data_IF_963318025716
#
_entry.id   IF_963318025716
#
_cell.length_a   1.000
_cell.length_b   1.000
_cell.length_c   1.000
_cell.angle_alpha   90.00
_cell.angle_beta   90.00
_cell.angle_gamma   90.00
#
_symmetry.space_group_name_H-M   'P 1'
#
loop_
_entity.id
_entity.type
_entity.pdbx_description
1 polymer ?
#
# COMPACT_ATOMS: atom_id res chain seq x y z
N UNK A 1 -13.52 7.07 41.68
CA UNK A 1 -13.94 6.22 40.52
C UNK A 1 -12.60 5.66 39.16
N UNK A 2 -12.83 4.46 39.29
CA UNK A 2 -11.48 3.79 38.21
C UNK A 2 -11.88 3.92 37.08
N UNK A 3 -11.79 4.80 35.69
CA UNK A 3 -11.77 4.52 34.61
C UNK A 3 -11.65 3.35 34.03
N UNK A 4 -11.98 2.07 33.88
CA UNK A 4 -11.32 1.16 33.29
C UNK A 4 -10.96 1.53 31.70
N UNK A 5 -9.39 1.33 31.07
CA UNK A 5 -9.09 1.11 30.18
C UNK A 5 -9.77 -0.26 29.08
N UNK A 6 -10.47 -0.12 28.21
CA UNK A 6 -11.23 -1.29 28.00
C UNK A 6 -10.34 -1.55 26.31
N UNK A 7 -9.23 -2.40 26.00
CA UNK A 7 -9.26 -2.84 25.05
C UNK A 7 -9.69 -3.59 24.16
N UNK A 8 -10.03 -3.13 22.78
CA UNK A 8 -11.06 -3.80 22.04
C UNK A 8 -10.90 -5.89 22.27
N UNK A 9 -11.86 -6.30 22.91
CA UNK A 9 -12.13 -7.84 22.60
C UNK A 9 -11.90 -7.95 21.58
N UNK A 10 -10.94 -9.24 21.62
CA UNK A 10 -11.06 -10.12 20.49
C UNK A 10 -12.56 -11.08 20.27
N UNK A 11 -12.99 -10.88 19.07
CA UNK A 11 -14.00 -11.47 19.06
C UNK A 11 -13.71 -12.79 17.52
N UNK A 12 -14.03 -13.85 18.28
CA UNK A 12 -14.06 -15.39 17.83
C UNK A 12 -14.68 -15.33 16.83
N UNK A 13 -15.26 -15.66 15.69
CA UNK A 13 -16.67 -15.73 14.77
C UNK A 13 -16.19 -17.58 14.70
N UNK A 14 -17.12 -18.08 15.44
CA UNK A 14 -17.48 -19.77 15.07
C UNK A 14 -18.24 -20.20 14.35
N UNK A 15 -18.37 -20.32 13.03
CA UNK A 15 -18.89 -21.10 12.26
C UNK A 15 -18.74 -22.34 11.92
N UNK A 16 -19.90 -23.43 12.45
CA UNK A 16 -20.22 -24.63 12.20
C UNK A 16 -20.48 -25.63 11.24
N UNK A 17 -19.12 -26.04 10.82
CA UNK A 17 -19.37 -27.29 9.89
C UNK A 17 -18.42 -27.81 9.49
N UNK A 18 -17.29 -29.01 9.47
CA UNK A 18 -16.99 -29.56 9.24
C UNK A 18 -15.78 -29.05 8.09
N UNK A 19 -15.05 -28.38 7.96
CA UNK A 19 -13.45 -28.40 7.41
C UNK A 19 -12.57 -28.24 8.64
N UNK A 20 -11.33 -29.08 9.14
CA UNK A 20 -10.72 -28.50 10.02
C UNK A 20 -9.37 -27.95 9.08
N UNK A 21 -9.20 -26.85 9.20
CA UNK A 21 -8.05 -25.71 8.53
C UNK A 21 -7.44 -25.76 9.78
N UNK A 22 -6.48 -25.36 9.63
CA UNK A 22 -6.01 -24.50 11.03
C UNK A 22 -6.04 -23.26 10.72
N UNK A 23 -6.96 -22.89 11.32
CA UNK A 23 -7.96 -21.58 11.10
C UNK A 23 -7.28 -20.48 11.26
N UNK A 24 -6.01 -20.03 10.20
CA UNK A 24 -4.89 -18.70 10.75
C UNK A 24 -6.21 -17.66 10.82
N UNK A 25 -5.75 -17.11 12.46
CA UNK A 25 -6.44 -16.16 12.81
C UNK A 25 -6.33 -15.34 12.18
N UNK A 26 -7.41 -14.85 11.51
CA UNK A 26 -7.39 -13.25 10.46
C UNK A 26 -7.37 -12.35 11.77
N UNK A 27 -6.50 -11.28 11.62
CA UNK A 27 -5.93 -10.68 12.48
C UNK A 27 -6.38 -8.97 11.87
N UNK A 28 -7.38 -8.15 12.48
CA UNK A 28 -8.06 -7.02 12.29
C UNK A 28 -7.64 -5.95 13.39
N UNK A 29 -8.20 -4.74 12.94
CA UNK A 29 -8.01 -3.38 13.45
C UNK A 29 -8.92 -2.39 13.15
N UNK A 30 -9.93 -1.78 13.70
CA UNK A 30 -11.04 -1.51 13.73
C UNK A 30 -9.86 0.59 13.36
N UNK A 31 -10.89 1.06 12.20
CA UNK A 31 -9.74 2.50 11.56
C UNK A 31 -11.24 3.41 11.75
N UNK A 32 -10.34 4.69 11.36
CA UNK A 32 -11.06 5.49 11.55
C UNK A 32 -10.52 6.44 10.26
N UNK A 33 -11.07 7.06 9.73
CA UNK A 33 -11.19 7.78 8.16
C UNK A 33 -10.83 9.36 9.56
N UNK A 34 -9.87 10.00 9.00
CA UNK A 34 -9.58 10.61 9.17
C UNK A 34 -9.47 12.58 8.16
N UNK A 35 -8.12 12.87 7.64
CA UNK A 35 -8.55 14.12 7.01
C UNK A 35 -8.12 13.10 5.21
N UNK A 36 -8.98 13.84 4.70
CA UNK A 36 -8.97 13.73 2.93
C UNK A 36 -8.29 14.81 2.16
N UNK A 37 -7.86 14.46 1.07
CA UNK A 37 -6.77 14.98 0.11
C UNK A 37 -6.70 14.60 -1.30
N UNK A 38 -6.99 15.79 -2.17
CA UNK A 38 -7.12 15.34 -3.60
C UNK A 38 -5.31 16.24 -4.29
N UNK A 39 -4.66 15.44 -4.24
CA UNK A 39 -3.49 15.30 -5.19
C UNK A 39 -2.45 15.75 -6.16
N UNK A 40 -2.23 15.89 -7.45
CA UNK A 40 -1.46 16.37 -8.43
C UNK A 40 0.02 16.19 -7.63
N UNK A 41 0.87 14.44 -8.48
CA UNK A 41 2.21 14.26 -8.79
C UNK A 41 2.25 15.13 -9.33
N UNK A 42 3.94 16.19 -9.04
CA UNK A 42 4.55 16.66 -10.21
C UNK A 42 5.18 15.90 -11.17
N UNK A 43 4.99 16.66 -12.62
CA UNK A 43 5.79 16.14 -14.08
C UNK A 43 7.02 15.18 -13.39
N UNK A 44 7.96 14.59 -14.74
CA UNK A 44 8.81 14.00 -14.08
C UNK A 44 9.46 13.51 -12.68
N UNK A 45 8.79 13.79 -11.57
CA UNK A 45 8.89 12.99 -10.32
C UNK A 45 8.85 11.78 -10.36
N UNK A 46 9.28 11.21 -9.61
CA UNK A 46 9.32 9.21 -9.13
C UNK A 46 7.77 9.44 -7.98
N UNK A 47 7.36 8.65 -8.78
CA UNK A 47 5.81 8.07 -8.17
C UNK A 47 6.02 7.91 -6.84
N UNK A 48 6.77 7.08 -6.29
CA UNK A 48 6.95 6.13 -5.17
C UNK A 48 7.36 7.36 -3.90
N UNK A 49 8.34 7.64 -4.70
CA UNK A 49 9.16 8.78 -3.72
C UNK A 49 8.13 9.95 -3.69
N UNK A 50 7.61 10.47 -4.14
CA UNK A 50 6.56 11.70 -3.79
C UNK A 50 5.35 11.27 -3.40
N UNK A 51 5.02 9.91 -3.56
CA UNK A 51 4.08 9.27 -2.26
C UNK A 51 4.49 9.49 -1.08
N UNK A 52 5.79 9.34 -1.11
CA UNK A 52 6.36 9.20 0.62
C UNK A 52 6.54 10.49 1.60
N UNK A 53 7.02 11.23 0.16
CA UNK A 53 7.13 12.87 0.45
C UNK A 53 5.99 13.48 1.24
N UNK A 54 4.57 13.21 0.26
CA UNK A 54 3.39 13.65 0.93
C UNK A 54 2.71 13.10 1.85
N UNK A 55 2.92 12.00 2.50
CA UNK A 55 2.46 11.59 3.33
C UNK A 55 3.80 12.45 4.75
N UNK A 56 5.46 12.45 4.56
CA UNK A 56 5.87 13.05 5.42
C UNK A 56 5.11 14.82 5.74
N UNK A 57 4.80 15.51 4.84
CA UNK A 57 4.67 16.99 4.51
C UNK A 57 3.50 16.83 5.57
N UNK A 58 2.25 16.22 4.86
CA UNK A 58 1.01 15.98 5.48
C UNK A 58 0.81 15.26 6.78
N UNK A 59 2.28 14.91 7.62
CA UNK A 59 2.41 14.18 8.78
C UNK A 59 1.30 12.88 8.58
N UNK A 60 1.55 12.10 7.74
CA UNK A 60 0.39 11.15 7.65
C UNK A 60 1.28 9.56 8.17
N UNK A 61 0.83 9.43 9.10
CA UNK A 61 1.05 7.61 9.62
C UNK A 61 0.81 6.14 9.53
N UNK A 62 -0.71 6.95 8.73
CA UNK A 62 -1.17 5.64 8.61
C UNK A 62 -2.31 6.17 7.77
N UNK A 63 -2.67 5.06 6.61
CA UNK A 63 -3.57 5.85 5.34
C UNK A 63 -3.85 5.05 4.10
N UNK A 64 -4.76 5.01 3.42
CA UNK A 64 -4.69 4.88 2.46
C UNK A 64 -4.76 5.23 0.89
N UNK A 65 -4.72 5.04 -0.48
CA UNK A 65 -4.90 6.02 -1.31
C UNK A 65 -5.19 5.10 -2.11
N UNK A 66 -5.43 6.07 -3.61
CA UNK A 66 -5.83 5.50 -4.59
C UNK A 66 -5.30 6.75 -5.49
N UNK A 67 -5.06 6.36 -6.94
CA UNK A 67 -4.17 7.03 -7.96
C UNK A 67 -4.48 6.23 -9.39
N UNK A 68 -4.77 7.78 -10.46
CA UNK A 68 -4.94 7.48 -11.83
C UNK A 68 -3.97 8.60 -12.36
N UNK A 69 -3.61 7.66 -13.73
CA UNK A 69 -2.74 8.95 -14.61
C UNK A 69 -1.81 8.33 -15.91
N UNK A 70 -0.72 8.69 -15.95
CA UNK A 70 0.26 8.52 -16.73
C UNK A 70 1.26 8.52 -16.32
N UNK A 71 2.27 7.25 -16.89
CA UNK A 71 3.56 7.20 -16.45
C UNK A 71 4.45 7.67 -17.48
N UNK A 72 6.06 8.15 -17.68
CA UNK A 72 7.05 8.38 -18.92
C UNK A 72 7.69 6.42 -18.94
N UNK A 73 7.57 5.94 -17.87
CA UNK A 73 7.97 4.93 -17.35
C UNK A 73 7.65 4.20 -16.02
N UNK A 74 7.41 2.84 -16.13
CA UNK A 74 7.10 2.15 -14.90
C UNK A 74 8.02 1.34 -14.32
N UNK A 75 8.47 1.05 -13.22
CA UNK A 75 9.14 0.30 -12.55
C UNK A 75 8.50 -0.45 -11.50
N UNK A 76 8.06 -1.85 -11.99
CA UNK A 76 7.30 -2.26 -10.93
C UNK A 76 7.96 -3.87 -10.32
N UNK A 77 7.58 -4.29 -9.02
CA UNK A 77 8.80 -5.11 -8.99
C UNK A 77 7.38 -6.82 -8.89
N UNK A 78 7.70 -7.74 -8.75
CA UNK A 78 7.14 -8.79 -9.13
C UNK A 78 7.94 -9.86 -7.95
N UNK A 79 6.83 -9.97 -6.54
CA UNK A 79 8.05 -11.12 -5.79
C UNK A 79 7.80 -12.47 -6.21
N UNK A 80 9.07 -13.32 -6.02
CA UNK A 80 9.21 -14.46 -6.40
C UNK A 80 9.46 -15.52 -4.93
N UNK A 81 8.03 -15.73 -4.36
CA UNK A 81 8.03 -16.19 -3.12
C UNK A 81 8.52 -17.26 -2.56
N UNK A 82 8.75 -17.87 -3.57
CA UNK A 82 9.67 -19.38 -2.83
C UNK A 82 11.06 -19.21 -2.54
N UNK A 83 11.83 -17.91 -3.29
CA UNK A 83 12.96 -17.21 -3.04
C UNK A 83 12.91 -16.03 -2.07
N UNK A 84 11.73 -16.03 -1.77
CA UNK A 84 11.63 -14.47 -0.81
C UNK A 84 12.50 -13.27 -1.23
N UNK A 85 12.44 -13.01 -3.00
CA UNK A 85 13.02 -12.07 -3.82
C UNK A 85 12.24 -11.30 -4.74
N UNK A 86 12.51 -9.88 -4.78
CA UNK A 86 11.75 -8.83 -5.80
C UNK A 86 12.95 -9.06 -7.20
N UNK A 87 12.01 -9.55 -8.22
CA UNK A 87 12.21 -8.74 -9.32
C UNK A 87 11.71 -7.55 -10.00
N UNK A 88 12.37 -7.31 -10.98
CA UNK A 88 12.37 -5.54 -11.09
C UNK A 88 11.66 -5.86 -12.89
N UNK A 89 11.04 -5.38 -13.39
CA UNK A 89 10.19 -5.13 -14.68
C UNK A 89 10.21 -3.83 -14.90
N UNK A 90 10.49 -3.11 -16.20
CA UNK A 90 10.60 -1.49 -16.07
C UNK A 90 9.55 -2.15 -17.56
N UNK A 91 9.04 -0.67 -17.89
CA UNK A 91 8.04 -0.40 -19.03
C UNK A 91 8.49 0.60 -19.10
N UNK A 92 8.80 0.79 -20.73
CA UNK A 92 9.54 1.96 -21.55
C UNK A 92 8.34 2.35 -21.91
N UNK A 93 7.80 3.95 -21.71
CA UNK A 93 6.21 4.23 -22.01
C UNK A 93 6.32 5.19 -23.06
N UNK A 94 5.40 5.65 -23.34
CA UNK A 94 3.74 6.36 -22.14
C UNK A 94 3.35 5.17 -22.22
N UNK A 95 3.00 5.02 -21.08
CA UNK A 95 2.10 3.49 -19.92
C UNK A 95 0.71 4.93 -19.34
N UNK A 96 -0.66 4.31 -19.37
CA UNK A 96 -1.49 4.79 -18.91
C UNK A 96 -1.76 4.14 -17.16
N UNK A 97 -1.83 4.74 -16.25
CA UNK A 97 -2.62 4.04 -14.80
C UNK A 97 -3.87 3.92 -14.72
N UNK A 98 -4.36 2.38 -15.23
CA UNK A 98 -5.53 2.20 -15.06
C UNK A 98 -5.94 2.38 -14.28
N UNK A 99 -5.51 1.84 -13.11
CA UNK A 99 -5.61 1.34 -11.61
C UNK A 99 -4.36 1.64 -10.86
N UNK A 100 -4.36 2.55 -9.43
CA UNK A 100 -3.28 2.54 -8.30
C UNK A 100 -3.76 2.45 -7.50
N UNK A 101 -3.46 1.41 -6.41
CA UNK A 101 -4.11 1.87 -4.77
C UNK A 101 -2.94 1.10 -3.81
N UNK A 102 -2.60 1.92 -2.53
CA UNK A 102 -1.69 1.29 -1.80
C UNK A 102 -1.84 1.94 -0.15
N UNK A 103 -1.05 1.70 0.69
CA UNK A 103 -1.25 2.09 2.32
C UNK A 103 -0.11 2.61 2.36
N UNK A 104 0.09 3.74 3.48
CA UNK A 104 1.05 4.00 4.23
C UNK A 104 0.84 3.71 5.75
N UNK A 105 2.07 3.50 6.15
CA UNK A 105 2.33 2.57 7.20
C UNK A 105 3.48 3.17 7.86
N UNK A 106 3.92 2.93 8.81
CA UNK A 106 5.17 3.10 9.50
C UNK A 106 5.92 1.60 9.57
N UNK A 107 7.35 1.78 9.12
CA UNK A 107 8.68 0.70 9.56
C UNK A 107 9.62 1.15 10.38
N UNK A 108 9.98 0.66 11.67
CA UNK A 108 11.51 1.16 12.57
C UNK A 108 11.37 3.24 12.55
N UNK A 109 9.98 3.83 12.70
CA UNK A 109 9.61 5.24 12.66
C UNK A 109 10.05 5.66 11.68
N UNK A 110 10.07 5.11 10.18
CA UNK A 110 10.11 6.04 9.01
C UNK A 110 8.45 5.70 8.08
N UNK A 111 8.34 6.63 7.62
CA UNK A 111 7.07 6.44 6.61
C UNK A 111 7.24 5.46 5.68
N UNK A 112 6.21 4.31 5.50
CA UNK A 112 6.56 3.36 3.94
C UNK A 112 5.54 3.62 3.46
N UNK A 113 5.33 3.21 2.15
CA UNK A 113 4.08 3.40 1.50
C UNK A 113 4.42 1.84 0.36
N UNK A 114 3.08 1.54 0.09
CA UNK A 114 3.23 -0.17 -0.18
C UNK A 114 2.16 -0.08 -1.35
N UNK A 115 2.50 0.13 -2.28
CA UNK A 115 1.33 0.32 -3.88
C UNK A 115 1.65 -0.60 -4.61
N UNK A 116 0.33 -1.03 -5.29
CA UNK A 116 0.77 -1.93 -6.12
C UNK A 116 -0.56 -1.35 -7.48
N UNK A 117 0.01 -1.24 -8.99
CA UNK A 117 -0.97 -0.70 -10.08
C UNK A 117 -1.37 -1.54 -10.86
N UNK A 118 -2.25 -1.20 -11.90
CA UNK A 118 -2.15 -1.61 -13.34
C UNK A 118 -1.74 -0.77 -14.31
N UNK A 119 -0.81 -1.03 -15.40
CA UNK A 119 -0.84 -0.13 -16.19
C UNK A 119 -1.02 -0.54 -17.67
N UNK A 120 -1.69 0.15 -18.25
CA UNK A 120 -1.88 -0.21 -20.03
C UNK A 120 -1.09 0.49 -21.22
N UNK A 121 -0.27 -0.32 -21.78
CA UNK A 121 0.69 0.22 -22.92
C UNK A 121 -0.63 0.82 -24.08
N UNK A 122 -0.31 1.56 -25.12
CA UNK A 122 -0.75 2.35 -26.11
C UNK A 122 -1.85 1.67 -26.96
N UNK A 123 -1.93 -0.03 -26.71
CA UNK A 123 -2.66 -1.36 -27.47
C UNK A 123 -3.73 -1.26 -26.48
N UNK A 124 -4.08 -1.00 -25.83
CA UNK A 124 -4.47 -1.78 -24.10
C UNK A 124 -4.24 -2.53 -23.45
N UNK A 125 -3.08 -3.39 -23.70
CA UNK A 125 -2.07 -4.12 -23.18
C UNK A 125 -2.16 -3.85 -21.32
N UNK A 126 -2.20 -4.78 -20.59
CA UNK A 126 -2.31 -4.74 -19.30
C UNK A 126 -1.40 -5.09 -18.87
N UNK A 127 -0.49 -4.79 -17.62
CA UNK A 127 0.85 -5.14 -16.64
C UNK A 127 0.43 -4.65 -15.33
N UNK A 128 0.82 -5.17 -14.35
CA UNK A 128 0.91 -4.86 -13.12
C UNK A 128 1.81 -5.47 -12.14
N UNK A 129 2.12 -4.46 -10.58
CA UNK A 129 2.80 -5.41 -10.01
C UNK A 129 3.07 -3.84 -9.09
N UNK A 130 4.09 -4.38 -7.85
CA UNK A 130 4.16 -3.76 -6.78
C UNK A 130 5.56 -2.37 -7.16
N UNK A 131 4.75 -1.33 -6.65
CA UNK A 131 4.97 0.27 -7.37
C UNK A 131 6.48 -0.19 -6.56
N UNK A 132 7.80 0.60 -7.90
CA UNK A 132 8.99 0.69 -7.29
C UNK A 132 9.81 2.14 -7.57
N UNK A 133 10.74 2.17 -7.17
CA UNK A 133 11.47 3.47 -7.68
C UNK A 133 12.04 3.57 -9.16
N UNK A 134 11.78 4.23 -9.55
CA UNK A 134 11.88 4.86 -11.50
C UNK A 134 11.06 4.63 -11.91
N UNK A 135 9.91 4.44 -11.35
CA UNK A 135 8.42 5.19 -12.00
C UNK A 135 8.13 6.85 -12.14
N UNK A 136 8.55 6.82 -13.71
CA UNK A 136 8.82 8.68 -13.90
C UNK A 136 6.95 8.95 -14.35
N UNK A 137 6.56 10.12 -13.75
CA UNK A 137 5.67 10.61 -13.62
C UNK A 137 5.33 11.53 -14.88
N UNK A 138 4.36 11.14 -15.72
CA UNK A 138 3.72 12.45 -16.46
C UNK A 138 2.78 13.01 -16.40
N UNK A 139 1.80 12.44 -15.11
CA UNK A 139 0.56 13.11 -14.84
C UNK A 139 0.10 12.24 -13.59
N UNK A 140 -0.40 12.53 -12.70
CA UNK A 140 -1.02 11.56 -11.84
C UNK A 140 -1.56 12.51 -10.90
N UNK A 141 -3.44 11.96 -10.27
CA UNK A 141 -3.71 12.60 -9.32
C UNK A 141 -4.06 11.47 -8.21
N UNK A 142 -3.84 11.70 -7.02
CA UNK A 142 -4.11 10.96 -5.72
C UNK A 142 -5.29 11.44 -5.10
N UNK A 143 -6.27 10.19 -4.74
CA UNK A 143 -6.84 10.44 -3.28
C UNK A 143 -6.35 9.61 -2.44
N UNK A 144 -5.95 10.69 -1.19
CA UNK A 144 -5.28 10.16 -0.29
C UNK A 144 -6.78 10.60 0.84
N UNK A 145 -6.66 9.07 1.71
CA UNK A 145 -7.16 9.48 3.43
C UNK A 145 -6.32 8.65 4.62
N UNK A 146 -6.52 10.05 5.30
CA UNK A 146 -5.49 9.59 6.82
C UNK A 146 -6.43 8.58 7.58
N UNK A 147 -5.35 7.54 7.95
CA UNK A 147 -6.83 6.57 9.34
C UNK A 147 -6.33 6.60 10.42
N UNK A 148 -6.81 6.20 11.50
CA UNK A 148 -6.28 6.51 12.76
C UNK A 148 -6.81 5.24 13.40
N UNK A 149 -6.11 4.24 14.54
CA UNK A 149 -4.89 4.89 14.70
C UNK A 149 -3.82 4.24 13.88
N UNK A 150 -2.76 4.81 14.37
CA UNK A 150 -1.75 4.41 12.96
C UNK A 150 -1.09 3.21 13.04
N UNK A 151 -0.54 2.47 12.24
CA UNK A 151 -0.01 1.43 11.77
C UNK A 151 1.13 1.16 11.70
N UNK A 152 1.27 0.55 11.80
CA UNK A 152 3.05 0.00 11.46
C UNK A 152 3.11 -1.38 11.26
N UNK A 153 4.94 -1.56 10.40
CA UNK A 153 4.56 -2.98 9.83
C UNK A 153 5.88 -3.74 11.11
N UNK A 154 6.19 -4.86 10.54
CA UNK A 154 6.91 -5.92 10.93
C UNK A 154 6.94 -6.47 10.11
N UNK A 155 8.86 -7.55 10.12
CA UNK A 155 9.35 -8.29 9.01
C UNK A 155 8.52 -9.51 9.84
N UNK A 156 8.51 -10.44 8.92
CA UNK A 156 7.72 -11.95 8.92
C UNK A 156 8.71 -12.71 8.54
N UNK A 157 8.95 -13.52 8.77
CA UNK A 157 10.06 -14.62 8.66
C UNK A 157 9.45 -15.29 8.08
N UNK A 158 8.27 -15.71 7.91
CA UNK A 158 7.65 -16.75 6.87
C UNK A 158 7.49 -16.38 5.70
N UNK A 159 7.26 -14.93 5.44
CA UNK A 159 6.90 -14.69 4.18
C UNK A 159 8.23 -13.75 3.43
N UNK A 160 9.07 -13.38 4.30
CA UNK A 160 10.10 -12.28 4.26
C UNK A 160 9.98 -11.07 3.51
N UNK A 161 8.75 -10.66 3.97
CA UNK A 161 7.87 -9.30 3.80
C UNK A 161 7.42 -8.85 5.59
N UNK A 162 7.77 -7.24 5.24
CA UNK A 162 7.22 -6.45 6.14
C UNK A 162 5.93 -6.45 6.28
N UNK A 163 5.02 -6.99 6.85
CA UNK A 163 3.47 -6.96 6.69
C UNK A 163 3.12 -6.01 8.32
N UNK A 164 1.69 -5.66 7.94
CA UNK A 164 0.98 -5.04 8.73
C UNK A 164 0.80 -5.61 10.53
N UNK A 165 0.89 -4.66 11.01
CA UNK A 165 0.86 -5.16 12.80
C UNK A 165 -0.53 -5.08 13.24
N UNK A 166 -1.61 -5.93 12.84
CA UNK A 166 -3.24 -5.43 13.66
C UNK A 166 -3.53 -6.04 14.65
#
# INVERSE_FOLDING_TARGET
>A
MKKSNGYPQRQTIFTSSHIIFPVSIMNWLEVKGQREFLCNIPYDSDLLLSLKELAKVLKIKSGIFTFIGALKTACLFYYVQNEKKFEKNVFDGPVEIVSGMGNIATFEGDIVVHAHLVIADRKGNCYGGHLTEGSKVFACEVYLRELSPAVSRKYDSLTGLNLLVL
#
